data_IF_912346270693
#
_entry.id   IF_912346270693
#
_cell.length_a   1.000
_cell.length_b   1.000
_cell.length_c   1.000
_cell.angle_alpha   90.00
_cell.angle_beta   90.00
_cell.angle_gamma   90.00
#
_symmetry.space_group_name_H-M   'P 1'
#
loop_
_entity.id
_entity.type
_entity.pdbx_description
1 polymer ?
#
# COMPACT_ATOMS: atom_id res chain seq x y z
N UNK A 1 20.46 -55.16 -10.21
CA UNK A 1 19.85 -54.53 -8.79
C UNK A 1 19.54 -53.15 -9.05
N UNK A 2 18.54 -52.89 -8.66
CA UNK A 2 18.32 -51.39 -9.10
C UNK A 2 18.31 -50.35 -7.89
N UNK A 3 19.23 -49.19 -8.40
CA UNK A 3 19.39 -48.55 -6.96
C UNK A 3 18.08 -47.39 -6.65
N UNK A 4 17.89 -47.51 -5.48
CA UNK A 4 16.98 -46.65 -4.79
C UNK A 4 16.97 -45.48 -5.08
N UNK A 5 15.80 -44.54 -6.08
CA UNK A 5 15.43 -43.63 -6.14
C UNK A 5 15.50 -42.62 -4.93
N UNK A 6 16.85 -42.16 -4.78
CA UNK A 6 16.93 -41.06 -3.73
C UNK A 6 15.95 -39.97 -3.66
N UNK A 7 14.97 -39.86 -2.79
CA UNK A 7 14.22 -38.77 -2.72
C UNK A 7 14.53 -37.56 -2.82
N UNK A 8 14.31 -36.69 -3.61
CA UNK A 8 14.88 -35.17 -3.52
C UNK A 8 13.90 -34.30 -2.90
N UNK A 9 14.13 -33.26 -2.14
CA UNK A 9 13.27 -32.63 -1.28
C UNK A 9 13.52 -31.10 -2.20
N UNK A 10 12.59 -30.02 -2.01
CA UNK A 10 13.06 -28.80 -1.99
C UNK A 10 13.56 -28.25 -0.60
N UNK A 11 14.96 -28.06 -1.70
CA UNK A 11 16.32 -27.59 -0.28
C UNK A 11 16.16 -25.98 -0.64
N UNK A 12 16.19 -25.47 -1.71
CA UNK A 12 16.24 -24.04 -1.72
C UNK A 12 15.14 -23.44 -2.37
N UNK A 13 14.89 -21.97 -2.03
CA UNK A 13 14.37 -21.34 -2.99
C UNK A 13 15.02 -19.60 -2.82
N UNK A 14 14.09 -19.22 -3.80
CA UNK A 14 14.54 -18.06 -4.34
C UNK A 14 13.76 -17.18 -5.14
N UNK A 15 13.99 -15.55 -5.82
CA UNK A 15 12.85 -14.88 -5.99
C UNK A 15 13.65 -14.09 -6.82
N UNK A 16 13.24 -14.53 -8.37
CA UNK A 16 13.44 -12.96 -9.77
C UNK A 16 12.58 -11.87 -9.61
N UNK A 17 13.28 -10.93 -9.77
CA UNK A 17 12.69 -9.84 -10.19
C UNK A 17 12.66 -9.03 -11.55
N UNK A 18 13.34 -9.74 -12.31
CA UNK A 18 13.40 -9.46 -13.61
C UNK A 18 14.06 -10.13 -14.37
N UNK A 19 14.14 -10.22 -15.94
CA UNK A 19 14.96 -11.49 -16.75
C UNK A 19 16.47 -11.49 -16.43
N UNK A 20 17.05 -10.80 -15.93
CA UNK A 20 18.61 -10.77 -15.41
C UNK A 20 18.66 -11.63 -14.20
N UNK A 21 17.46 -12.22 -13.46
CA UNK A 21 17.69 -12.79 -12.61
C UNK A 21 17.17 -13.93 -12.75
N UNK A 22 16.13 -13.78 -14.00
CA UNK A 22 15.33 -15.53 -14.00
C UNK A 22 16.79 -16.30 -14.09
N UNK A 23 17.50 -15.90 -15.61
CA UNK A 23 18.68 -15.78 -16.29
C UNK A 23 19.77 -16.81 -15.12
N UNK A 24 20.00 -15.76 -13.98
CA UNK A 24 20.61 -16.18 -13.14
C UNK A 24 20.83 -17.84 -12.34
N UNK A 25 18.97 -17.65 -12.06
CA UNK A 25 18.39 -19.16 -11.24
C UNK A 25 18.32 -19.80 -12.30
N UNK A 26 18.43 -19.71 -13.47
CA UNK A 26 18.33 -20.76 -14.45
C UNK A 26 19.41 -22.02 -14.78
N UNK A 27 20.66 -20.79 -14.96
CA UNK A 27 21.82 -21.26 -14.51
C UNK A 27 22.68 -21.74 -13.70
N UNK A 28 22.00 -21.81 -12.87
CA UNK A 28 22.44 -22.81 -11.40
C UNK A 28 21.14 -23.64 -11.32
N UNK A 29 20.44 -23.84 -12.15
CA UNK A 29 19.48 -25.18 -11.73
C UNK A 29 18.26 -24.73 -11.06
N UNK A 30 18.07 -23.83 -10.79
CA UNK A 30 16.81 -23.87 -10.60
C UNK A 30 15.19 -23.88 -11.18
N UNK A 31 14.38 -23.87 -10.46
CA UNK A 31 13.29 -24.61 -11.47
C UNK A 31 12.15 -23.42 -10.86
N UNK A 32 11.51 -23.19 -12.16
CA UNK A 32 10.86 -21.38 -11.92
C UNK A 32 9.30 -22.24 -11.87
N UNK A 33 8.70 -21.35 -10.69
CA UNK A 33 6.93 -21.68 -10.23
C UNK A 33 6.07 -20.72 -11.71
N UNK A 34 5.07 -22.05 -11.94
CA UNK A 34 4.56 -20.74 -13.25
C UNK A 34 3.60 -19.12 -12.65
N UNK A 35 3.18 -19.27 -11.49
CA UNK A 35 2.67 -18.20 -11.19
C UNK A 35 3.52 -16.70 -10.96
N UNK A 36 3.54 -15.93 -11.70
CA UNK A 36 3.58 -14.57 -11.33
C UNK A 36 3.16 -13.64 -9.81
N UNK A 37 4.51 -13.53 -8.88
CA UNK A 37 3.64 -12.65 -8.03
C UNK A 37 3.00 -11.79 -7.62
N UNK A 38 3.25 -10.60 -8.97
CA UNK A 38 2.47 -9.21 -8.73
C UNK A 38 1.47 -9.46 -9.85
N UNK A 39 0.62 -9.98 -9.95
CA UNK A 39 -0.58 -10.07 -10.68
C UNK A 39 -1.30 -8.79 -10.45
N UNK A 40 -1.78 -8.38 -11.57
CA UNK A 40 -2.67 -6.83 -12.07
C UNK A 40 -2.04 -6.03 -11.72
N UNK A 41 -0.25 -5.77 -12.12
CA UNK A 41 -0.17 -4.07 -11.79
C UNK A 41 1.26 -3.98 -12.52
N UNK A 42 1.41 -2.90 -13.24
CA UNK A 42 2.66 -2.53 -13.90
C UNK A 42 3.95 -2.43 -13.33
N UNK A 43 5.01 -3.37 -14.33
CA UNK A 43 6.49 -3.33 -14.16
C UNK A 43 6.88 -4.95 -14.62
N UNK A 44 7.90 -5.33 -13.75
CA UNK A 44 8.76 -6.87 -14.28
C UNK A 44 7.73 -7.58 -13.37
N UNK A 45 7.97 -8.95 -13.88
CA UNK A 45 7.37 -10.37 -13.35
C UNK A 45 7.94 -10.18 -12.26
N UNK A 46 7.69 -10.87 -11.33
CA UNK A 46 8.02 -11.69 -10.03
C UNK A 46 7.95 -12.84 -10.01
N UNK A 47 8.97 -13.86 -9.68
CA UNK A 47 8.73 -15.42 -9.89
C UNK A 47 9.22 -16.22 -9.18
N UNK A 48 8.96 -16.67 -8.27
CA UNK A 48 9.72 -18.00 -6.95
C UNK A 48 10.32 -19.20 -7.63
N UNK A 49 11.43 -19.63 -7.13
CA UNK A 49 11.97 -20.37 -7.69
C UNK A 49 12.53 -21.31 -6.62
N UNK A 50 12.62 -22.40 -7.21
CA UNK A 50 12.89 -23.89 -6.15
C UNK A 50 14.06 -24.71 -7.16
N UNK A 51 14.83 -24.86 -5.58
CA UNK A 51 15.69 -26.40 -6.06
C UNK A 51 15.67 -27.27 -5.00
N UNK A 52 15.35 -28.70 -6.28
CA UNK A 52 15.88 -29.99 -5.37
C UNK A 52 17.37 -30.40 -5.09
N UNK A 53 17.37 -30.83 -3.43
CA UNK A 53 18.37 -31.28 -2.95
C UNK A 53 18.14 -32.49 -2.33
N UNK A 54 19.28 -32.86 -1.30
CA UNK A 54 19.25 -34.21 -0.82
C UNK A 54 18.60 -34.11 0.35
N UNK A 55 18.12 -35.17 1.62
CA UNK A 55 17.30 -35.77 2.35
C UNK A 55 18.17 -34.64 3.34
N UNK A 56 17.50 -34.21 4.25
CA UNK A 56 17.41 -33.51 5.44
C UNK A 56 17.96 -32.23 5.55
N UNK A 57 17.37 -31.54 4.57
CA UNK A 57 17.59 -30.23 4.33
C UNK A 57 16.33 -29.28 3.80
N UNK A 58 15.21 -30.36 3.65
CA UNK A 58 13.77 -29.87 3.44
C UNK A 58 13.45 -28.62 3.96
N UNK A 59 12.22 -27.27 3.33
CA UNK A 59 11.80 -26.40 3.62
C UNK A 59 10.53 -27.32 4.16
N UNK A 60 10.41 -26.67 5.95
CA UNK A 60 9.11 -27.29 6.09
C UNK A 60 8.11 -25.93 6.36
N UNK A 61 8.23 -24.80 6.12
CA UNK A 61 7.86 -23.64 6.74
C UNK A 61 8.20 -22.18 5.66
N UNK A 62 7.30 -21.42 5.10
CA UNK A 62 7.48 -20.14 4.68
C UNK A 62 6.55 -19.06 5.28
N UNK A 63 7.42 -18.12 5.32
CA UNK A 63 6.16 -16.50 6.02
C UNK A 63 6.99 -15.16 5.09
N UNK A 64 5.76 -14.40 5.10
CA UNK A 64 6.28 -13.09 4.29
C UNK A 64 6.42 -12.42 5.53
N UNK A 65 7.28 -11.12 5.68
CA UNK A 65 7.17 -9.89 6.44
C UNK A 65 7.28 -8.71 5.77
N UNK A 66 6.05 -7.78 6.34
CA UNK A 66 5.93 -6.66 5.61
C UNK A 66 6.56 -5.24 6.19
N UNK A 67 7.53 -5.79 7.16
CA UNK A 67 8.06 -4.92 7.56
C UNK A 67 9.56 -5.34 7.90
N UNK A 68 10.78 -4.60 8.57
CA UNK A 68 11.67 -4.86 9.03
C UNK A 68 11.58 -5.30 10.35
N UNK A 69 10.66 -5.45 11.32
CA UNK A 69 10.80 -6.04 12.77
C UNK A 69 10.34 -7.16 12.67
N UNK A 70 9.24 -7.19 11.45
CA UNK A 70 9.04 -8.65 11.05
C UNK A 70 9.71 -9.78 10.87
N UNK A 71 10.79 -9.17 10.04
CA UNK A 71 11.75 -9.86 9.35
C UNK A 71 12.72 -10.19 10.60
N UNK A 72 13.15 -9.33 11.30
CA UNK A 72 14.45 -9.11 12.35
C UNK A 72 13.51 -10.48 13.05
N UNK A 73 12.15 -10.52 13.55
CA UNK A 73 11.44 -11.26 14.48
C UNK A 73 11.92 -12.97 13.74
N UNK A 74 11.26 -13.17 12.38
CA UNK A 74 11.46 -14.44 11.16
C UNK A 74 13.08 -15.05 11.54
N UNK A 75 13.99 -14.20 11.61
CA UNK A 75 15.15 -14.58 11.45
C UNK A 75 15.85 -14.79 12.78
N UNK A 76 15.23 -14.09 14.19
CA UNK A 76 15.74 -14.54 15.54
C UNK A 76 14.91 -16.07 15.38
N UNK A 77 13.73 -16.53 14.73
CA UNK A 77 12.59 -17.48 14.98
C UNK A 77 13.55 -18.82 14.05
N UNK A 78 14.48 -18.71 13.45
CA UNK A 78 15.49 -19.53 12.45
C UNK A 78 15.11 -19.31 10.96
N UNK A 79 14.35 -18.31 10.83
CA UNK A 79 13.88 -18.16 9.11
C UNK A 79 14.93 -17.87 8.39
N UNK A 80 15.50 -18.41 7.06
CA UNK A 80 16.19 -17.76 6.93
C UNK A 80 15.57 -16.74 5.55
N UNK A 81 16.30 -15.56 5.36
CA UNK A 81 15.35 -14.55 4.44
C UNK A 81 16.35 -14.84 2.97
N UNK A 82 15.18 -14.40 2.30
CA UNK A 82 15.51 -14.17 0.70
C UNK A 82 14.97 -13.19 0.80
N UNK A 83 16.74 -12.07 0.40
CA UNK A 83 16.87 -10.08 0.02
C UNK A 83 15.97 -9.96 -0.68
N UNK A 84 15.05 -10.29 -1.13
CA UNK A 84 14.50 -9.73 -2.45
C UNK A 84 13.51 -9.19 -2.10
N UNK A 85 12.70 -7.58 -2.08
CA UNK A 85 11.45 -7.02 -2.34
C UNK A 85 10.58 -7.70 -3.25
N UNK A 86 9.25 -8.25 -3.15
CA UNK A 86 8.47 -8.32 -3.54
C UNK A 86 7.46 -7.34 -3.96
N UNK A 87 7.86 -6.18 -3.13
CA UNK A 87 7.14 -4.95 -4.08
C UNK A 87 8.05 -4.28 -4.73
N UNK A 88 9.46 -4.56 -5.21
CA UNK A 88 10.31 -3.51 -6.50
C UNK A 88 9.34 -3.83 -7.52
N UNK A 89 9.62 -2.06 -7.91
CA UNK A 89 9.08 -1.37 -8.90
C UNK A 89 7.05 -0.74 -8.21
N UNK A 90 6.74 -0.88 -7.45
CA UNK A 90 6.07 -0.31 -7.24
C UNK A 90 6.64 0.81 -6.75
N UNK A 91 5.61 2.22 -7.38
CA UNK A 91 6.29 3.78 -7.35
C UNK A 91 6.51 3.91 -5.18
N UNK A 92 5.22 3.05 -4.56
CA UNK A 92 5.03 3.12 -3.15
C UNK A 92 6.25 2.52 -2.44
N UNK A 93 7.03 1.59 -2.94
CA UNK A 93 7.56 0.51 -2.15
C UNK A 93 8.27 1.50 -0.76
N UNK A 94 8.89 2.96 -0.91
CA UNK A 94 9.73 3.30 0.09
C UNK A 94 8.81 3.70 1.26
N UNK A 95 7.31 4.49 0.42
CA UNK A 95 6.08 5.11 1.43
C UNK A 95 5.80 3.44 2.43
N UNK A 96 5.77 2.58 2.12
CA UNK A 96 4.86 1.21 2.95
C UNK A 96 6.61 0.91 3.69
N UNK A 97 7.96 1.41 3.32
CA UNK A 97 9.46 0.63 4.12
C UNK A 97 9.14 2.29 5.03
N UNK A 98 8.23 3.18 4.80
CA UNK A 98 8.55 4.51 6.07
C UNK A 98 7.23 4.20 6.87
N UNK A 99 6.59 3.07 6.58
CA UNK A 99 5.45 2.83 7.22
C UNK A 99 3.97 3.56 7.49
N UNK A 100 3.80 4.30 5.94
CA UNK A 100 2.51 4.71 5.47
C UNK A 100 1.58 3.37 4.65
N UNK A 101 0.24 3.90 5.10
CA UNK A 101 -1.16 3.09 4.65
C UNK A 101 -1.47 3.80 3.50
N UNK A 102 -1.81 3.00 2.47
CA UNK A 102 -2.52 3.29 1.40
C UNK A 102 -3.93 3.07 1.78
N UNK A 103 -4.72 4.45 1.45
CA UNK A 103 -5.95 3.96 1.93
C UNK A 103 -6.43 3.38 0.38
N UNK A 104 -7.18 2.52 0.07
CA UNK A 104 -8.00 1.58 -1.29
C UNK A 104 -8.66 2.13 -2.24
N UNK A 105 -8.27 3.18 -2.89
CA UNK A 105 -9.12 3.96 -3.99
C UNK A 105 -8.03 4.84 -4.69
N UNK A 106 -8.39 5.15 -6.14
CA UNK A 106 -7.48 5.73 -6.49
C UNK A 106 -8.71 6.70 -6.86
N UNK A 107 -8.02 8.19 -6.17
CA UNK A 107 -8.86 9.49 -6.05
C UNK A 107 -8.71 10.38 -7.37
N UNK A 108 -8.25 9.84 -8.12
CA UNK A 108 -8.13 10.46 -9.97
C UNK A 108 -8.99 9.32 -10.77
N UNK A 109 -9.98 8.26 -10.98
CA UNK A 109 -9.80 7.35 -11.63
C UNK A 109 -10.83 7.82 -12.77
N UNK A 110 -10.09 7.73 -13.70
CA UNK A 110 -10.57 7.83 -15.45
C UNK A 110 -10.50 8.98 -15.53
N UNK A 111 -9.50 9.97 -15.29
CA UNK A 111 -9.57 11.38 -15.14
C UNK A 111 -8.25 11.00 -16.40
N UNK A 112 -7.07 9.94 -16.88
CA UNK A 112 -6.42 10.14 -17.06
C UNK A 112 -4.79 10.70 -16.02
N UNK A 113 -3.87 10.19 -16.71
CA UNK A 113 -2.39 10.77 -15.88
C UNK A 113 -1.93 9.80 -14.59
N UNK A 114 -1.05 9.86 -13.77
CA UNK A 114 -0.86 9.59 -12.53
C UNK A 114 -1.66 9.30 -11.47
N UNK A 115 -1.97 7.91 -11.54
CA UNK A 115 -2.18 7.70 -10.07
C UNK A 115 -2.28 8.34 -8.61
N UNK A 116 -3.60 8.80 -8.10
CA UNK A 116 -3.19 9.74 -6.82
C UNK A 116 -4.07 8.64 -5.62
N UNK A 117 -3.41 9.01 -4.46
CA UNK A 117 -3.49 7.67 -3.51
C UNK A 117 -2.93 8.79 -2.73
N UNK A 118 -4.18 8.52 -1.28
CA UNK A 118 -4.16 9.18 0.08
C UNK A 118 -3.40 8.18 0.76
N UNK A 119 -2.14 8.52 1.44
CA UNK A 119 -1.28 7.77 2.79
C UNK A 119 -1.43 8.26 4.27
N UNK A 120 -0.95 7.77 4.78
CA UNK A 120 -1.51 8.34 6.33
C UNK A 120 -0.13 6.70 6.66
N UNK A 121 0.13 7.61 7.80
CA UNK A 121 0.87 6.68 9.04
C UNK A 121 0.99 6.68 10.27
N UNK A 122 -0.14 5.73 11.02
CA UNK A 122 0.04 5.74 12.21
C UNK A 122 0.66 6.22 13.12
N UNK A 123 0.45 6.67 15.01
CA UNK A 123 1.51 7.30 15.48
C UNK A 123 1.16 7.05 17.03
N UNK A 124 1.99 6.45 17.56
CA UNK A 124 1.41 6.14 19.77
C UNK A 124 1.49 7.50 20.26
N UNK A 125 2.59 8.52 19.47
CA UNK A 125 2.18 9.97 20.35
C UNK A 125 1.34 10.70 19.98
N UNK A 126 0.35 10.93 20.89
CA UNK A 126 -0.92 11.24 21.35
C UNK A 126 0.04 13.33 20.60
N UNK A 127 0.57 14.02 20.39
CA UNK A 127 1.35 15.71 20.26
C UNK A 127 1.60 15.22 18.77
N UNK A 128 1.46 14.12 17.61
CA UNK A 128 1.71 14.20 16.64
C UNK A 128 0.50 13.36 16.07
N UNK A 129 -0.52 13.17 16.39
CA UNK A 129 -1.66 12.18 15.78
C UNK A 129 -2.50 14.07 15.29
N UNK A 130 -3.58 13.66 13.96
CA UNK A 130 -4.25 14.00 13.45
C UNK A 130 -5.46 14.26 14.34
N UNK A 131 -6.34 15.26 14.35
CA UNK A 131 -7.61 15.46 15.29
C UNK A 131 -8.29 15.98 14.06
N UNK A 132 -7.79 16.52 12.72
CA UNK A 132 -8.87 17.17 11.99
C UNK A 132 -8.19 16.64 10.53
N UNK A 133 -9.74 16.57 9.15
CA UNK A 133 -9.22 16.89 8.37
C UNK A 133 -10.16 17.80 7.39
N UNK A 134 -9.79 18.48 6.30
CA UNK A 134 -10.76 19.28 5.75
C UNK A 134 -10.89 18.88 4.33
N UNK A 135 -11.48 19.13 3.33
CA UNK A 135 -11.20 19.34 1.83
C UNK A 135 -11.24 20.75 1.28
N UNK A 136 -10.60 21.29 0.09
CA UNK A 136 -11.15 22.55 -0.75
C UNK A 136 -11.17 21.99 -1.71
N UNK A 137 -12.18 22.73 -2.48
CA UNK A 137 -11.85 22.46 -3.75
C UNK A 137 -12.26 24.33 -4.21
N UNK A 138 -12.07 25.34 -3.44
CA UNK A 138 -11.94 26.30 -4.31
C UNK A 138 -10.66 27.37 -3.04
N UNK A 139 -10.06 28.42 -4.02
CA UNK A 139 -9.30 29.03 -3.26
C UNK A 139 -9.79 29.65 -2.31
N UNK A 140 -10.90 29.81 -2.06
CA UNK A 140 -11.58 31.11 -0.98
C UNK A 140 -11.22 30.05 0.71
N UNK A 141 -11.80 28.46 0.93
CA UNK A 141 -11.87 27.65 1.30
C UNK A 141 -10.23 27.32 1.59
N UNK A 142 -9.68 27.01 0.66
CA UNK A 142 -7.47 26.99 0.85
C UNK A 142 -7.28 27.84 1.67
N UNK A 143 -7.69 29.48 1.50
CA UNK A 143 -7.85 30.16 2.42
C UNK A 143 -7.95 30.60 3.78
N UNK A 144 -9.43 29.83 3.67
CA UNK A 144 -9.71 30.27 4.78
C UNK A 144 -9.50 28.81 5.86
N UNK A 145 -8.94 27.69 5.55
CA UNK A 145 -8.27 26.77 5.95
C UNK A 145 -6.95 26.91 6.95
N UNK A 146 -6.31 27.86 5.64
CA UNK A 146 -4.57 27.65 6.25
C UNK A 146 -5.02 29.44 7.09
N UNK A 147 -5.73 30.04 6.76
CA UNK A 147 -6.05 30.62 8.62
C UNK A 147 -6.90 30.40 9.53
N UNK A 148 -6.94 28.89 9.31
CA UNK A 148 -7.96 28.45 11.07
C UNK A 148 -6.61 27.11 11.19
N UNK A 149 -5.13 27.43 10.51
CA UNK A 149 -4.23 26.46 11.23
C UNK A 149 -3.99 25.23 11.02
N UNK A 150 -4.37 24.86 9.44
CA UNK A 150 -4.79 23.54 9.23
C UNK A 150 -2.80 23.26 7.93
N UNK A 151 -2.41 22.32 7.88
CA UNK A 151 -2.01 21.92 7.04
C UNK A 151 -2.52 21.36 5.85
N UNK A 152 -1.82 21.47 4.37
CA UNK A 152 -2.56 21.46 3.48
C UNK A 152 -1.60 20.69 2.48
N UNK A 153 -2.10 19.35 2.38
CA UNK A 153 -1.35 17.87 1.96
C UNK A 153 -0.94 18.66 0.45
N UNK A 154 0.05 19.29 -0.04
CA UNK A 154 0.06 19.73 -1.61
C UNK A 154 0.49 19.09 -2.67
N UNK A 155 -0.65 17.90 -2.43
CA UNK A 155 -1.16 17.27 -3.94
C UNK A 155 -2.71 17.31 -4.22
N UNK A 156 -2.93 17.48 -5.61
CA UNK A 156 -4.04 17.79 -5.87
C UNK A 156 -5.00 16.36 -6.17
N UNK A 157 -5.94 16.77 -5.65
CA UNK A 157 -6.33 15.04 -5.58
C UNK A 157 -6.79 14.45 -6.82
N UNK A 158 -8.10 15.93 -7.87
CA UNK A 158 -8.61 15.28 -8.94
C UNK A 158 -7.43 15.20 -10.25
N UNK A 159 -6.33 15.16 -10.44
CA UNK A 159 -5.29 14.64 -10.98
C UNK A 159 -4.95 16.51 -12.01
N UNK A 160 -3.42 16.48 -12.59
CA UNK A 160 -3.20 17.20 -13.22
C UNK A 160 -4.11 17.71 -14.84
N UNK A 161 -4.73 16.87 -14.86
CA UNK A 161 -5.29 17.09 -16.31
C UNK A 161 -6.99 17.42 -16.36
N UNK A 162 -7.41 17.68 -14.81
CA UNK A 162 -8.89 18.15 -14.48
C UNK A 162 -9.27 19.02 -14.51
N UNK A 163 -8.16 20.43 -14.31
CA UNK A 163 -8.12 21.57 -14.10
C UNK A 163 -8.55 22.29 -12.57
N UNK A 164 -9.35 21.12 -11.73
CA UNK A 164 -10.00 21.19 -10.93
C UNK A 164 -8.89 21.44 -9.75
N UNK A 165 -9.11 22.07 -8.56
CA UNK A 165 -8.17 21.98 -7.51
C UNK A 165 -8.73 21.36 -6.55
N UNK A 166 -8.56 20.07 -6.05
CA UNK A 166 -9.07 19.59 -4.98
C UNK A 166 -7.71 18.89 -4.10
N UNK A 167 -7.69 19.64 -2.58
CA UNK A 167 -6.67 19.42 -1.43
C UNK A 167 -7.26 19.23 -0.33
N UNK A 168 -6.08 17.93 0.41
CA UNK A 168 -6.97 17.82 1.85
C UNK A 168 -5.80 18.44 2.56
N UNK A 169 -6.57 18.89 3.63
CA UNK A 169 -6.21 20.32 4.88
C UNK A 169 -6.20 18.90 6.03
N UNK A 170 -5.13 18.65 7.19
CA UNK A 170 -4.98 18.37 7.96
C UNK A 170 -4.75 19.08 9.16
N UNK A 171 -5.15 19.02 10.50
CA UNK A 171 -4.92 19.14 12.02
C UNK A 171 -4.27 18.86 13.02
N UNK A 172 -3.22 18.81 13.30
CA UNK A 172 -2.76 18.19 15.03
C UNK A 172 -3.13 18.90 15.73
N UNK A 173 -3.90 18.16 17.24
CA UNK A 173 -4.08 18.83 18.34
C UNK A 173 -3.90 18.17 19.64
N UNK A 174 -4.60 18.55 20.23
CA UNK A 174 -5.11 18.28 21.83
C UNK A 174 -5.05 16.94 21.67
N UNK A 175 -4.78 15.92 22.68
CA UNK A 175 -5.18 14.50 22.44
C UNK A 175 -6.25 13.42 22.43
N UNK A 176 -7.45 14.89 22.42
CA UNK A 176 -8.61 14.73 22.61
C UNK A 176 -8.63 14.25 21.03
N UNK A 177 -9.53 12.97 20.90
CA UNK A 177 -10.18 12.66 19.78
C UNK A 177 -9.13 12.13 18.60
N UNK A 178 -8.59 11.44 18.43
CA UNK A 178 -7.20 11.33 17.22
C UNK A 178 -8.12 10.55 16.30
N UNK A 179 -7.51 10.87 14.79
CA UNK A 179 -8.07 10.63 13.95
C UNK A 179 -7.19 9.02 13.98
N UNK A 180 -8.93 8.03 14.29
CA UNK A 180 -8.27 6.25 14.28
C UNK A 180 -7.89 5.78 12.91
N UNK A 181 -8.93 6.33 12.17
CA UNK A 181 -9.32 5.47 10.40
C UNK A 181 -9.69 6.92 9.57
N UNK A 182 -9.16 6.38 8.30
CA UNK A 182 -9.58 7.15 7.00
C UNK A 182 -10.07 6.20 5.94
N UNK A 183 -11.04 6.73 5.21
CA UNK A 183 -11.50 5.88 4.38
C UNK A 183 -11.93 6.64 3.24
N UNK A 184 -12.53 5.83 1.75
CA UNK A 184 -12.97 6.83 1.02
C UNK A 184 -14.56 6.15 0.72
N UNK A 185 -15.34 6.97 0.51
CA UNK A 185 -16.63 6.68 0.42
C UNK A 185 -17.05 7.13 -1.06
N UNK A 186 -17.47 5.82 -1.95
CA UNK A 186 -17.66 5.85 -3.59
C UNK A 186 -19.61 5.87 -3.60
N UNK A 187 -20.04 5.62 -2.73
CA UNK A 187 -21.23 5.70 -2.85
C UNK A 187 -22.04 7.11 -2.04
N UNK A 188 -23.03 7.97 -2.53
CA UNK A 188 -23.22 8.69 -1.48
C UNK A 188 -24.65 8.53 -0.99
N UNK A 189 -25.52 7.61 -1.23
CA UNK A 189 -26.32 6.92 -0.68
C UNK A 189 -26.23 6.25 0.75
N UNK A 190 -24.74 5.85 1.05
CA UNK A 190 -24.31 4.90 2.21
C UNK A 190 -23.24 6.04 3.28
N UNK A 191 -24.01 7.40 3.12
CA UNK A 191 -23.24 8.82 3.62
C UNK A 191 -24.25 8.47 4.87
N UNK A 192 -25.58 8.39 5.26
CA UNK A 192 -26.76 8.33 6.41
C UNK A 192 -25.82 7.04 7.29
N UNK A 193 -25.21 5.82 6.43
CA UNK A 193 -24.46 4.49 7.33
C UNK A 193 -23.79 4.92 7.98
N UNK A 194 -22.55 5.66 7.47
CA UNK A 194 -21.37 6.28 7.49
C UNK A 194 -21.45 6.93 8.71
N UNK A 195 -22.51 7.91 9.27
CA UNK A 195 -22.97 9.09 10.05
C UNK A 195 -23.16 8.29 11.27
N UNK A 196 -23.91 7.12 10.84
CA UNK A 196 -24.93 6.64 12.40
C UNK A 196 -23.51 5.25 12.73
N UNK A 197 -22.80 5.19 11.84
CA UNK A 197 -21.52 4.42 12.21
C UNK A 197 -20.53 5.26 13.31
N UNK A 198 -20.98 6.44 13.24
CA UNK A 198 -19.66 6.92 14.28
C UNK A 198 -18.88 8.14 12.88
N UNK A 199 -18.54 8.05 11.94
CA UNK A 199 -17.58 8.54 11.08
C UNK A 199 -18.22 10.05 11.02
N UNK A 200 -16.92 11.13 10.95
CA UNK A 200 -17.37 12.22 9.86
C UNK A 200 -17.30 12.11 8.32
N UNK A 201 -18.00 12.38 8.16
CA UNK A 201 -17.72 12.58 5.94
C UNK A 201 -17.70 13.74 5.81
N UNK A 202 -16.68 13.77 5.40
CA UNK A 202 -16.82 15.40 4.02
C UNK A 202 -17.37 15.35 3.04
N UNK A 203 -18.28 16.09 3.29
CA UNK A 203 -19.55 16.04 2.28
C UNK A 203 -18.80 16.91 0.46
N UNK A 204 -17.80 16.78 0.06
CA UNK A 204 -17.48 17.65 -0.54
C UNK A 204 -16.66 16.37 -1.23
N UNK A 205 -16.82 16.24 -2.99
CA UNK A 205 -16.61 15.14 -3.86
C UNK A 205 -14.93 15.69 -3.94
N UNK A 206 -14.17 14.58 -4.03
CA UNK A 206 -12.68 14.30 -4.29
C UNK A 206 -12.37 14.08 -5.70
N UNK A 207 -13.28 13.87 -6.43
CA UNK A 207 -12.91 12.87 -7.47
C UNK A 207 -14.11 13.83 -8.46
N UNK A 208 -14.62 15.36 -8.96
CA UNK A 208 -15.13 15.69 -9.42
C UNK A 208 -15.02 15.41 -11.50
N UNK A 209 -13.44 15.00 -11.54
CA UNK A 209 -13.59 14.36 -12.66
C UNK A 209 -13.64 13.23 -13.87
N UNK A 210 -14.64 12.32 -12.64
CA UNK A 210 -15.25 11.09 -13.02
C UNK A 210 -16.76 11.96 -13.12
N UNK A 211 -17.17 11.28 -13.64
CA UNK A 211 -18.76 11.59 -14.71
C UNK A 211 -19.81 10.52 -14.25
N UNK A 212 -19.16 9.26 -13.13
CA UNK A 212 -20.36 8.58 -12.92
C UNK A 212 -19.92 8.15 -11.42
N UNK A 213 -18.72 8.70 -10.46
CA UNK A 213 -18.75 8.40 -9.23
C UNK A 213 -18.18 9.58 -8.42
N UNK A 214 -19.21 10.03 -7.50
CA UNK A 214 -19.11 10.67 -6.01
C UNK A 214 -18.22 10.47 -5.09
N UNK A 215 -16.57 10.58 -4.65
CA UNK A 215 -16.16 10.23 -3.79
C UNK A 215 -15.93 11.15 -3.13
N UNK A 216 -16.22 10.51 -1.81
CA UNK A 216 -15.92 11.31 -0.65
C UNK A 216 -15.06 10.85 0.73
N UNK A 217 -14.18 11.95 1.44
CA UNK A 217 -13.30 11.59 2.44
C UNK A 217 -13.95 11.52 3.90
N UNK A 218 -13.78 9.95 4.35
CA UNK A 218 -14.45 10.24 5.74
C UNK A 218 -13.13 9.38 6.90
N UNK A 219 -13.49 9.73 8.23
CA UNK A 219 -12.31 10.03 9.20
C UNK A 219 -13.41 9.25 10.58
N UNK A 220 -12.68 8.66 11.02
CA UNK A 220 -13.09 7.96 12.76
C UNK A 220 -12.62 8.19 13.26
N UNK A 221 -12.95 9.00 14.89
CA UNK A 221 -12.14 9.42 15.80
C UNK A 221 -12.04 8.75 17.46
#
# INVERSE_FOLDING_TARGET
MQLPIMATYITQLDVSLNKTHEQYLITRGFKKLPNDLKTGTCGDEIYLWYKKGKIGAAITRLQVSHNHDMATGLVSAGYTQIPKDLNAGAGDTDLFRDGYIRVDANTNRGTGGSEVFIWYRQTTDPKRALTDLQVSTCEDEMFAFQQQGYTCVSVNLSGEESGQKVYVWYKKGEPKNPIKAIALLVNSDLIPAYIDAGLTVIEKNIDPGSDWVSEYLCFYQ
#
